data_IF_300123257305
#
_entry.id   IF_300123257305
#
_cell.length_a   1.000
_cell.length_b   1.000
_cell.length_c   1.000
_cell.angle_alpha   90.00
_cell.angle_beta   90.00
_cell.angle_gamma   90.00
#
_symmetry.space_group_name_H-M   'P 1'
#
loop_
_entity.id
_entity.type
_entity.pdbx_description
1 polymer ?
#
# COMPACT_ATOMS: atom_id res chain seq x y z
N UNK A 1 -7.47 -6.79 -11.36
CA UNK A 1 -7.16 -6.10 -10.45
C UNK A 1 -7.83 -5.29 -10.50
N UNK A 2 -7.55 -4.77 -8.97
CA UNK A 2 -7.65 -3.35 -8.69
C UNK A 2 -6.93 -3.08 -7.61
N UNK A 3 -5.93 -2.06 -7.71
CA UNK A 3 -4.88 -1.05 -7.31
C UNK A 3 -6.17 0.46 -6.50
N UNK A 4 -5.69 0.17 -4.80
CA UNK A 4 -6.54 1.47 -3.94
C UNK A 4 -5.04 2.26 -3.67
N UNK A 5 -5.03 3.31 -4.25
CA UNK A 5 -4.02 4.12 -3.97
C UNK A 5 -4.27 5.01 -2.94
N UNK A 6 -3.68 4.81 -1.60
CA UNK A 6 -3.98 5.86 -0.29
C UNK A 6 -3.23 7.42 -0.96
N UNK A 7 -4.32 8.67 -1.02
CA UNK A 7 -3.90 10.03 -0.91
C UNK A 7 -3.96 10.38 0.48
N UNK A 8 -2.80 11.11 0.91
CA UNK A 8 -3.20 12.04 1.84
C UNK A 8 -2.83 12.94 1.95
N UNK A 9 -3.03 14.06 2.32
CA UNK A 9 -2.94 15.67 2.19
C UNK A 9 -1.13 15.91 2.14
N UNK A 10 -0.74 16.39 1.06
CA UNK A 10 0.67 15.88 1.05
C UNK A 10 1.72 15.30 0.15
N UNK A 11 0.50 13.93 0.01
CA UNK A 11 1.52 12.77 -1.24
C UNK A 11 0.83 13.85 -2.61
N UNK A 12 2.42 13.20 -3.40
CA UNK A 12 2.80 13.90 -4.55
C UNK A 12 3.46 12.38 -5.60
N UNK A 13 3.09 11.26 -4.94
CA UNK A 13 3.47 10.36 -5.56
C UNK A 13 2.53 8.89 -6.03
N UNK A 14 1.22 9.90 -5.71
CA UNK A 14 -0.57 9.34 -5.95
C UNK A 14 -0.79 8.87 -6.85
N UNK A 15 0.09 10.27 -7.73
CA UNK A 15 -0.34 10.33 -9.51
C UNK A 15 0.54 9.01 -9.71
N UNK A 16 2.35 9.01 -9.64
CA UNK A 16 2.62 8.15 -10.41
C UNK A 16 2.30 6.52 -10.50
N UNK A 17 2.00 6.39 -8.60
CA UNK A 17 1.42 5.19 -8.49
C UNK A 17 0.39 4.52 -9.43
N UNK A 18 -0.67 5.28 -9.49
CA UNK A 18 -1.74 5.42 -10.00
C UNK A 18 -1.43 5.33 -11.76
N UNK A 19 -0.75 6.05 -12.44
CA UNK A 19 -0.44 5.60 -13.50
C UNK A 19 0.02 4.57 -13.85
N UNK A 20 1.85 4.01 -12.82
CA UNK A 20 2.29 2.55 -13.18
C UNK A 20 0.81 1.75 -12.98
N UNK A 21 0.10 1.69 -12.25
CA UNK A 21 -0.69 0.49 -12.33
C UNK A 21 -2.09 0.58 -13.35
N UNK A 22 -2.66 1.62 -13.85
CA UNK A 22 -3.85 2.11 -14.86
C UNK A 22 -2.81 1.79 -16.03
N UNK A 23 -1.97 2.81 -16.13
CA UNK A 23 -1.41 3.40 -17.88
C UNK A 23 -0.51 2.08 -18.36
N UNK A 24 0.56 1.67 -17.26
CA UNK A 24 1.93 0.62 -17.63
C UNK A 24 1.53 -0.27 -17.73
N UNK A 25 0.62 -0.64 -16.43
CA UNK A 25 0.01 -2.33 -15.93
C UNK A 25 -1.73 -3.12 -16.52
N UNK A 26 -2.09 -1.56 -17.22
CA UNK A 26 -3.51 -2.00 -17.60
C UNK A 26 -4.51 -2.49 -16.79
N UNK A 27 -4.46 -2.09 -15.21
CA UNK A 27 -5.22 -2.90 -14.45
C UNK A 27 -5.90 -1.61 -13.67
N UNK A 28 -7.43 -2.20 -13.15
CA UNK A 28 -7.63 -1.30 -12.33
C UNK A 28 -7.31 -0.18 -11.21
N UNK A 29 -7.66 1.24 -11.28
CA UNK A 29 -6.57 1.78 -10.12
C UNK A 29 -7.92 2.89 -9.76
N UNK A 30 -7.70 2.68 -8.20
CA UNK A 30 -8.87 4.08 -7.41
C UNK A 30 -8.03 5.12 -6.23
N UNK A 31 -8.49 6.05 -6.30
CA UNK A 31 -7.43 7.04 -5.00
C UNK A 31 -8.65 6.56 -4.41
N UNK A 32 -8.14 6.46 -2.85
CA UNK A 32 -8.65 6.43 -1.48
C UNK A 32 -7.94 7.29 -0.57
N UNK A 33 -8.98 8.57 -0.48
CA UNK A 33 -8.25 9.28 0.19
C UNK A 33 -8.64 8.99 1.90
N UNK A 34 -7.61 9.80 2.30
CA UNK A 34 -7.07 9.04 3.71
C UNK A 34 -8.02 9.67 4.97
N UNK A 35 -9.34 9.85 5.10
CA UNK A 35 -10.60 10.32 5.67
C UNK A 35 -11.59 9.13 4.78
N UNK A 36 -11.00 8.75 4.21
CA UNK A 36 -12.54 7.12 3.80
C UNK A 36 -12.14 6.23 4.58
N UNK A 37 -13.19 5.42 5.06
CA UNK A 37 -13.13 3.78 5.77
C UNK A 37 -13.38 3.50 4.80
N UNK A 38 -12.93 2.84 3.80
CA UNK A 38 -13.55 1.64 2.87
C UNK A 38 -11.90 1.70 1.51
N UNK A 39 -11.47 0.57 1.13
CA UNK A 39 -10.74 0.45 0.02
C UNK A 39 -11.54 -0.02 -1.00
N UNK A 40 -12.75 0.80 -1.18
CA UNK A 40 -13.56 0.30 -2.54
C UNK A 40 -13.39 -1.30 -3.45
N UNK A 41 -13.08 -2.29 -2.57
CA UNK A 41 -12.61 -3.66 -3.12
C UNK A 41 -11.56 -3.45 -3.36
N UNK A 42 -10.60 -3.04 -3.42
CA UNK A 42 -9.01 -2.77 -3.38
C UNK A 42 -8.29 -4.31 -3.42
N UNK A 43 -7.78 -5.15 -4.25
CA UNK A 43 -7.34 -6.17 -4.41
C UNK A 43 -5.41 -5.98 -3.73
N UNK A 44 -5.43 -5.07 -4.12
CA UNK A 44 -3.86 -4.54 -3.53
C UNK A 44 -3.70 -2.97 -3.10
N UNK A 45 -3.49 -2.54 -1.89
CA UNK A 45 -3.21 -1.54 -1.20
C UNK A 45 -1.94 -0.62 -1.85
N UNK A 46 -1.83 0.41 -2.25
CA UNK A 46 -0.17 1.03 -2.39
C UNK A 46 -0.41 2.09 -1.60
N UNK A 47 0.52 2.31 -0.12
CA UNK A 47 0.74 3.30 0.14
C UNK A 47 1.75 4.66 -0.25
N UNK A 48 1.60 5.49 -1.28
CA UNK A 48 2.66 6.24 -1.86
C UNK A 48 3.90 6.87 -1.42
N UNK A 49 4.72 7.59 -2.04
CA UNK A 49 5.81 8.44 -1.58
C UNK A 49 5.04 10.28 -1.56
N UNK A 50 5.75 10.70 -1.11
CA UNK A 50 5.48 12.10 -0.87
C UNK A 50 5.71 12.65 0.35
N UNK A 51 4.85 13.34 0.79
CA UNK A 51 5.10 14.50 2.43
C UNK A 51 4.15 14.20 2.68
N UNK A 52 3.12 13.51 3.42
CA UNK A 52 2.32 13.31 3.89
C UNK A 52 1.78 14.09 5.43
N UNK A 53 0.64 15.07 5.15
CA UNK A 53 0.85 15.90 6.52
C UNK A 53 2.23 16.79 6.54
N UNK A 54 2.74 17.07 5.03
CA UNK A 54 4.00 18.11 5.25
C UNK A 54 4.94 17.70 6.37
N UNK A 55 5.14 16.04 6.59
CA UNK A 55 6.00 15.69 7.61
C UNK A 55 6.15 16.12 8.88
N UNK A 56 4.78 16.58 9.44
CA UNK A 56 4.88 17.04 10.30
C UNK A 56 4.92 16.27 11.71
N UNK A 57 5.54 16.69 13.08
CA UNK A 57 6.14 15.86 13.81
C UNK A 57 7.42 15.11 13.20
N UNK A 58 7.34 14.27 12.45
CA UNK A 58 8.39 13.49 11.57
C UNK A 58 7.50 12.44 10.53
N UNK A 59 8.43 11.99 9.61
CA UNK A 59 8.01 11.39 8.25
C UNK A 59 6.94 10.23 8.58
N UNK A 60 5.78 10.39 8.18
CA UNK A 60 4.69 8.92 8.74
C UNK A 60 3.51 9.84 9.70
N UNK A 61 4.24 9.96 10.53
CA UNK A 61 3.92 10.19 12.04
C UNK A 61 2.55 10.74 11.64
N UNK A 62 1.75 11.69 10.77
CA UNK A 62 0.27 11.95 11.30
C UNK A 62 -0.48 11.48 10.57
N UNK A 63 0.31 10.45 9.38
CA UNK A 63 -0.53 9.59 8.46
C UNK A 63 -0.95 8.21 8.76
N UNK A 64 -0.38 7.96 10.13
CA UNK A 64 -0.85 6.59 10.85
C UNK A 64 -2.61 6.59 11.62
N UNK A 65 -2.83 7.81 11.66
CA UNK A 65 -3.81 8.26 12.45
C UNK A 65 -5.07 8.18 11.71
N UNK A 66 -4.76 8.52 10.04
CA UNK A 66 -5.92 8.86 9.38
C UNK A 66 -7.02 7.20 9.32
N UNK A 67 -8.27 7.73 9.11
CA UNK A 67 -9.04 6.80 8.85
C UNK A 67 -8.63 5.56 8.01
N UNK A 68 -8.43 5.89 6.96
CA UNK A 68 -8.20 4.87 5.85
C UNK A 68 -7.24 3.53 6.65
N UNK A 69 -6.28 3.98 7.49
CA UNK A 69 -5.41 3.10 7.89
C UNK A 69 -5.48 1.88 8.80
N UNK A 70 -6.87 2.38 9.20
CA UNK A 70 -7.59 1.35 10.46
C UNK A 70 -7.98 0.09 9.18
N UNK A 71 -8.69 0.80 7.96
CA UNK A 71 -8.77 -0.13 7.31
C UNK A 71 -7.82 -0.91 6.05
N UNK A 72 -6.43 -0.17 6.27
CA UNK A 72 -5.46 -0.66 5.67
C UNK A 72 -5.05 -1.85 6.82
N UNK A 73 -4.48 -1.73 7.83
CA UNK A 73 -4.51 -3.07 9.45
C UNK A 73 -5.64 -4.02 8.92
N UNK A 74 -6.40 -3.62 9.01
CA UNK A 74 -7.34 -5.01 8.67
C UNK A 74 -7.31 -5.98 7.56
N UNK A 75 -7.24 -4.86 6.64
CA UNK A 75 -7.00 -5.43 5.23
C UNK A 75 -5.59 -6.58 5.52
N UNK A 76 -4.80 -6.02 6.28
CA UNK A 76 -3.54 -6.49 5.81
C UNK A 76 -3.54 -7.53 6.94
N UNK A 77 -4.15 -7.87 8.01
CA UNK A 77 -4.13 -8.78 8.96
C UNK A 77 -5.09 -10.29 8.48
N UNK A 78 -5.91 -9.42 7.26
CA UNK A 78 -6.66 -10.86 6.59
C UNK A 78 -5.93 -10.87 5.53
N UNK A 79 -4.85 -10.71 5.00
CA UNK A 79 -3.56 -11.29 4.30
C UNK A 79 -3.73 -10.67 2.90
N UNK A 80 -4.24 -9.20 3.12
CA UNK A 80 -4.49 -8.00 1.66
C UNK A 80 -2.79 -7.84 1.46
N UNK A 81 -2.50 -7.69 0.30
CA UNK A 81 -1.39 -7.46 -0.08
C UNK A 81 -1.39 -6.05 0.31
N UNK A 82 -0.14 -5.44 0.56
CA UNK A 82 0.69 -3.36 0.92
C UNK A 82 1.71 -3.33 1.06
N UNK A 83 1.51 -2.28 0.03
CA UNK A 83 3.10 -1.82 -0.58
C UNK A 83 3.19 -0.45 0.03
N UNK A 84 4.04 -0.29 0.53
CA UNK A 84 4.72 1.22 0.83
C UNK A 84 5.74 2.00 0.21
N UNK A 85 5.96 2.93 -0.59
CA UNK A 85 6.59 3.37 -1.30
C UNK A 85 6.98 4.79 -0.46
N UNK A 86 8.48 4.82 -0.63
CA UNK A 86 9.27 5.80 0.46
C UNK A 86 8.00 6.53 1.55
N UNK A 87 7.69 7.83 1.58
CA UNK A 87 7.03 7.80 2.77
C UNK A 87 5.71 7.01 2.77
N UNK A 88 5.16 6.13 2.17
CA UNK A 88 4.41 4.94 2.40
C UNK A 88 4.97 4.13 3.53
N UNK A 89 6.29 4.00 3.18
CA UNK A 89 7.03 3.28 3.75
C UNK A 89 7.25 3.12 5.18
N UNK A 90 7.32 4.91 5.44
CA UNK A 90 7.71 5.41 6.77
C UNK A 90 6.25 5.68 7.41
N UNK A 91 5.03 5.52 6.85
CA UNK A 91 3.90 5.17 7.45
C UNK A 91 3.43 4.12 8.17
N UNK A 92 4.12 2.82 7.16
CA UNK A 92 3.86 1.81 7.53
C UNK A 92 4.75 1.14 8.52
N UNK A 93 6.07 1.67 9.07
CA UNK A 93 7.05 1.69 10.32
C UNK A 93 6.04 2.34 11.51
N UNK A 94 5.67 3.55 10.87
CA UNK A 94 4.97 4.73 12.28
C UNK A 94 3.83 3.65 12.90
N UNK A 95 2.78 3.29 11.83
CA UNK A 95 1.35 2.42 12.18
C UNK A 95 1.72 0.89 12.75
N UNK A 96 2.99 0.78 13.11
CA UNK A 96 3.55 -0.86 13.24
C UNK A 96 3.01 -1.80 12.44
N UNK A 97 2.63 -1.78 11.20
CA UNK A 97 2.91 -2.84 10.70
C UNK A 97 3.96 -3.56 9.68
N UNK A 98 5.22 -2.51 9.82
CA UNK A 98 6.29 -3.46 9.54
C UNK A 98 7.09 -2.92 11.45
N UNK A 99 8.37 -3.62 11.15
CA UNK A 99 9.32 -3.15 12.38
C UNK A 99 10.12 -2.46 11.54
N UNK A 100 10.42 -1.50 12.95
CA UNK A 100 11.76 -0.45 12.78
C UNK A 100 11.21 1.01 12.91
N UNK A 101 12.40 1.55 12.45
CA UNK A 101 12.01 3.34 12.38
C UNK A 101 12.59 3.83 11.25
N UNK A 102 12.27 4.92 10.72
CA UNK A 102 13.57 5.68 9.40
C UNK A 102 13.44 7.13 10.26
N UNK A 103 14.99 6.90 10.34
CA UNK A 103 15.66 8.07 10.75
C UNK A 103 16.36 9.24 9.12
N UNK A 104 16.73 10.30 9.85
CA UNK A 104 17.19 11.25 8.50
C UNK A 104 18.44 10.13 7.86
N UNK A 105 18.76 10.83 6.85
CA UNK A 105 19.98 10.26 5.89
C UNK A 105 21.17 10.65 6.92
N UNK A 106 22.02 9.59 6.78
CA UNK A 106 23.46 9.87 7.25
C UNK A 106 24.10 11.05 7.29
N UNK A 107 24.35 11.77 5.77
CA UNK A 107 24.67 12.77 5.36
C UNK A 107 23.92 13.94 6.17
N UNK A 108 22.68 13.61 6.54
CA UNK A 108 21.80 15.08 6.55
C UNK A 108 21.17 15.73 5.44
N UNK A 109 21.49 15.35 4.18
CA UNK A 109 21.60 16.07 3.10
C UNK A 109 19.85 14.71 2.22
N UNK A 110 19.03 15.46 1.34
CA UNK A 110 18.47 15.08 0.47
C UNK A 110 18.88 14.43 -0.23
N UNK A 111 18.76 13.14 -0.71
CA UNK A 111 18.99 12.11 -2.08
C UNK A 111 18.02 11.88 -3.00
N UNK A 112 18.41 12.53 -4.00
CA UNK A 112 18.01 12.15 -5.18
C UNK A 112 18.50 11.79 -6.35
N UNK A 113 18.37 10.06 -6.36
CA UNK A 113 19.31 9.42 -7.23
C UNK A 113 19.05 8.10 -7.74
N UNK A 114 19.59 7.15 -8.81
CA UNK A 114 19.23 6.10 -9.14
C UNK A 114 20.47 5.02 -7.89
N UNK A 115 19.95 4.71 -7.45
CA UNK A 115 20.47 3.57 -6.90
C UNK A 115 20.28 1.78 -7.42
N UNK A 116 21.39 1.26 -7.15
CA UNK A 116 21.17 -0.48 -7.03
C UNK A 116 20.53 -1.24 -6.03
N UNK A 117 19.87 -2.12 -6.00
CA UNK A 117 18.79 -2.78 -5.28
C UNK A 117 19.33 -4.17 -5.41
N UNK A 118 19.72 -4.85 -4.71
CA UNK A 118 20.07 -6.44 -4.73
C UNK A 118 18.73 -7.18 -4.09
N UNK A 119 18.01 -8.08 -4.61
CA UNK A 119 16.63 -8.54 -4.47
C UNK A 119 17.41 -10.16 -3.70
N UNK A 120 16.76 -9.57 -2.36
CA UNK A 120 17.22 -11.12 -1.07
C UNK A 120 16.00 -12.16 -1.06
N UNK A 121 14.93 -11.92 -1.27
CA UNK A 121 13.69 -12.78 -1.09
C UNK A 121 12.80 -12.35 -2.24
N UNK A 122 12.28 -13.49 -3.15
CA UNK A 122 11.19 -13.80 -3.92
C UNK A 122 10.17 -14.24 -3.60
N UNK A 123 9.47 -14.95 -2.42
CA UNK A 123 8.72 -15.05 -1.39
C UNK A 123 7.89 -14.39 -1.10
N UNK A 124 7.72 -12.74 -1.89
CA UNK A 124 6.34 -12.02 -1.76
C UNK A 124 5.66 -11.67 -2.81
N UNK A 125 4.40 -11.23 -2.27
CA UNK A 125 3.65 -10.87 -3.65
C UNK A 125 4.28 -9.72 -4.45
N UNK A 126 5.36 -8.96 -4.03
CA UNK A 126 5.89 -8.06 -4.30
C UNK A 126 7.37 -7.91 -5.14
N UNK A 127 8.43 -9.42 -4.77
CA UNK A 127 9.18 -9.67 -5.37
C UNK A 127 8.98 -11.08 -6.35
N UNK A 128 8.30 -12.03 -6.47
CA UNK A 128 8.17 -13.35 -7.31
C UNK A 128 8.18 -12.81 -8.51
N UNK A 129 8.25 -12.04 -9.40
CA UNK A 129 8.92 -12.26 -10.90
C UNK A 129 10.38 -11.75 -11.02
N UNK A 130 11.22 -11.19 -10.10
CA UNK A 130 12.16 -11.09 -9.40
C UNK A 130 13.35 -12.58 -9.66
N UNK A 131 14.32 -12.54 -9.70
CA UNK A 131 15.17 -13.69 -9.26
C UNK A 131 16.40 -13.44 -8.08
N UNK A 132 16.15 -14.29 -6.61
CA UNK A 132 17.27 -13.78 -5.91
C UNK A 132 18.68 -13.36 -6.01
N UNK A 133 19.24 -12.57 -5.61
CA UNK A 133 20.40 -11.53 -6.26
C UNK A 133 20.26 -11.07 -7.42
N UNK A 134 19.10 -10.59 -8.14
CA UNK A 134 18.92 -9.57 -9.40
C UNK A 134 19.31 -8.69 -8.63
N UNK A 135 19.68 -7.25 -9.43
CA UNK A 135 20.22 -6.41 -8.88
C UNK A 135 19.78 -5.44 -10.15
N UNK A 136 18.67 -4.71 -9.24
CA UNK A 136 17.45 -3.18 -9.74
C UNK A 136 18.10 -2.00 -9.79
N UNK A 137 17.84 -1.36 -10.66
CA UNK A 137 18.38 -0.03 -11.06
C UNK A 137 17.19 0.95 -10.56
N UNK A 138 16.83 1.70 -9.34
CA UNK A 138 15.60 2.27 -9.12
C UNK A 138 16.05 3.26 -8.68
N UNK A 139 15.34 4.51 -8.90
CA UNK A 139 15.36 5.97 -8.10
C UNK A 139 14.91 6.06 -6.87
N UNK A 140 15.82 6.67 -6.03
CA UNK A 140 15.21 7.31 -4.32
C UNK A 140 15.33 8.57 -4.97
N UNK A 141 14.33 9.14 -3.71
CA UNK A 141 13.86 10.82 -3.25
C UNK A 141 13.56 11.08 -2.12
N UNK A 142 14.59 11.09 -0.94
CA UNK A 142 13.80 11.43 0.50
C UNK A 142 15.30 12.01 1.10
N UNK A 143 14.69 12.50 2.47
CA UNK A 143 15.21 13.71 3.50
C UNK A 143 15.66 12.16 4.57
N UNK A 144 14.45 11.33 4.83
CA UNK A 144 14.69 10.69 5.73
C UNK A 144 14.45 9.31 5.24
N UNK A 145 15.11 8.17 4.66
CA UNK A 145 15.57 6.97 4.57
C UNK A 145 16.35 6.51 5.25
N UNK A 146 16.85 6.36 6.15
CA UNK A 146 17.96 5.51 7.14
C UNK A 146 17.31 4.54 7.79
N UNK A 147 16.96 3.28 7.68
CA UNK A 147 16.01 2.59 8.29
C UNK A 147 17.05 2.13 9.63
N UNK A 148 16.56 2.24 10.61
CA UNK A 148 16.96 1.80 11.83
C UNK A 148 15.67 0.54 12.43
N UNK A 149 16.57 -0.60 13.02
CA UNK A 149 16.50 -1.01 14.88
C UNK A 149 17.27 -1.35 15.33
N UNK A 150 16.77 -1.79 16.60
CA UNK A 150 17.53 -2.08 17.62
C UNK A 150 18.46 -3.38 17.31
N UNK A 151 19.23 -3.63 18.06
CA UNK A 151 19.95 -5.09 17.86
C UNK A 151 19.36 -6.07 17.46
N UNK A 152 18.76 -6.48 18.72
CA UNK A 152 17.84 -7.73 18.54
C UNK A 152 16.57 -7.59 17.60
N UNK A 153 16.18 -6.59 17.27
CA UNK A 153 15.07 -6.78 16.15
C UNK A 153 15.85 -7.06 14.61
N UNK A 154 16.93 -6.27 14.43
CA UNK A 154 17.40 -5.95 13.94
C UNK A 154 17.82 -8.13 13.25
N UNK A 155 18.43 -8.55 14.22
CA UNK A 155 18.86 -10.04 14.45
C UNK A 155 17.50 -10.77 14.05
N UNK A 156 16.13 -10.62 14.54
CA UNK A 156 14.85 -11.58 14.36
C UNK A 156 14.60 -11.27 12.62
N UNK A 157 14.67 -9.74 12.56
CA UNK A 157 14.31 -9.25 10.85
C UNK A 157 15.06 -10.49 10.07
N UNK A 158 16.45 -10.48 10.25
CA UNK A 158 17.23 -11.10 9.37
C UNK A 158 17.50 -12.95 9.57
N UNK A 159 16.80 -13.34 10.69
CA UNK A 159 16.65 -14.54 10.97
C UNK A 159 15.19 -15.19 9.97
N UNK A 160 14.30 -14.39 10.35
CA UNK A 160 12.69 -14.42 9.65
C UNK A 160 12.76 -13.84 8.29
N UNK A 161 14.64 -13.28 7.42
CA UNK A 161 14.11 -13.22 6.07
C UNK A 161 13.22 -12.36 5.93
N UNK A 162 13.11 -11.50 6.13
CA UNK A 162 12.02 -10.24 6.43
C UNK A 162 13.00 -9.09 5.47
N UNK A 163 14.24 -9.15 5.17
CA UNK A 163 15.04 -7.66 3.99
C UNK A 163 14.62 -8.65 2.73
N UNK A 164 13.89 -7.62 1.80
CA UNK A 164 13.68 -8.52 0.70
C UNK A 164 15.05 -7.21 -0.63
N UNK A 165 15.36 -6.20 -0.22
CA UNK A 165 15.80 -5.49 -0.49
C UNK A 165 16.84 -4.81 -0.37
N UNK A 166 18.21 -4.80 -0.64
CA UNK A 166 19.74 -3.84 0.61
C UNK A 166 19.81 -3.26 -1.03
N UNK A 167 20.09 -2.06 -0.86
CA UNK A 167 21.28 -1.09 -1.47
C UNK A 167 22.64 -2.16 -1.44
N UNK A 168 23.05 -2.13 -2.93
CA UNK A 168 24.15 -2.76 -3.25
C UNK A 168 24.79 -1.88 -4.70
N UNK A 169 26.10 -2.34 -4.98
CA UNK A 169 26.52 -1.97 -5.77
C UNK A 169 26.18 -2.51 -7.71
N UNK A 170 26.09 -2.14 -8.91
CA UNK A 170 26.14 -2.91 -9.66
C UNK A 170 26.23 -4.26 -9.99
N UNK A 171 27.18 -4.70 -9.26
CA UNK A 171 27.29 -6.03 -9.26
C UNK A 171 26.70 -6.78 -8.33
N UNK A 172 25.35 -6.14 -7.40
CA UNK A 172 24.75 -6.61 -6.38
C UNK A 172 25.85 -7.25 -4.88
N UNK A 173 27.20 -6.48 -4.88
CA UNK A 173 28.20 -6.62 -3.74
C UNK A 173 27.51 -5.67 -2.63
N UNK A 174 27.42 -5.93 -1.48
CA UNK A 174 27.01 -5.31 -0.42
C UNK A 174 28.13 -4.18 -0.10
N UNK A 175 27.97 -3.35 0.17
CA UNK A 175 29.52 -2.36 0.38
C UNK A 175 28.67 -0.67 0.77
N UNK A 176 29.19 -0.27 2.03
CA UNK A 176 28.66 0.82 2.67
C UNK A 176 28.78 2.15 1.48
N UNK A 177 29.65 2.32 0.42
CA UNK A 177 29.76 3.29 -0.14
C UNK A 177 28.87 3.51 -1.12
N UNK A 178 27.50 2.22 -1.57
CA UNK A 178 26.57 2.24 -2.49
C UNK A 178 25.48 2.27 -0.95
N UNK A 179 25.22 2.35 0.36
CA UNK A 179 24.54 2.85 1.18
C UNK A 179 24.19 4.53 0.92
N UNK A 180 23.04 4.80 0.39
CA UNK A 180 23.11 5.97 -0.08
C UNK A 180 22.70 7.19 1.90
N UNK A 181 21.69 6.19 2.24
CA UNK A 181 21.31 7.28 3.52
C UNK A 181 21.78 6.68 4.92
N UNK A 182 22.65 5.63 4.92
CA UNK A 182 23.20 4.79 6.58
C UNK A 182 22.44 3.86 6.30
N UNK A 183 21.64 3.53 5.70
CA UNK A 183 20.60 2.04 6.32
C UNK A 183 21.03 1.39 7.13
N UNK A 184 20.12 0.57 8.14
CA UNK A 184 20.91 -0.58 8.83
C UNK A 184 21.20 -1.75 8.44
N UNK A 185 22.00 -2.39 8.25
CA UNK A 185 22.72 -3.80 7.11
C UNK A 185 22.26 -3.28 5.10
N UNK A 186 21.95 -2.09 5.19
CA UNK A 186 22.45 -1.61 3.81
C UNK A 186 20.39 -1.92 3.47
N UNK A 187 19.21 -2.31 4.11
CA UNK A 187 17.89 -2.35 4.03
C UNK A 187 17.58 -1.33 3.36
N UNK A 188 17.43 -1.37 2.14
CA UNK A 188 16.08 -0.55 1.17
C UNK A 188 14.53 -1.13 1.48
N UNK A 189 14.39 -1.86 1.67
CA UNK A 189 12.59 -2.70 1.67
C UNK A 189 12.98 -4.07 2.36
N UNK A 190 11.79 -3.94 3.34
CA UNK A 190 11.44 -5.51 3.97
C UNK A 190 9.96 -5.48 4.13
N UNK A 191 9.58 -6.89 4.41
CA UNK A 191 8.22 -7.25 4.61
C UNK A 191 8.26 -7.21 5.91
N UNK A 192 6.44 -7.78 6.46
CA UNK A 192 5.88 -8.37 7.20
C UNK A 192 6.60 -9.75 7.68
N UNK A 193 6.15 -10.55 8.60
CA UNK A 193 6.48 -11.77 8.98
C UNK A 193 5.75 -12.71 7.65
N UNK A 194 3.93 -12.08 8.28
CA UNK A 194 3.21 -12.94 6.91
C UNK A 194 3.23 -12.75 5.25
N UNK A 195 4.82 -11.55 4.83
CA UNK A 195 4.71 -11.85 3.66
C UNK A 195 3.96 -11.22 2.79
N UNK A 196 3.01 -10.25 3.35
CA UNK A 196 1.96 -9.43 2.49
C UNK A 196 1.95 -7.89 2.38
N UNK A 197 2.69 -7.35 3.58
CA UNK A 197 2.80 -6.19 3.66
C UNK A 197 4.16 -5.92 3.83
N UNK A 198 4.77 -4.81 2.29
CA UNK A 198 6.01 -4.43 2.15
C UNK A 198 6.67 -3.08 1.92
N UNK A 199 7.36 -2.49 2.58
CA UNK A 199 7.77 -0.87 2.21
C UNK A 199 9.33 -1.05 1.98
N UNK A 200 9.66 -0.10 1.12
CA UNK A 200 10.86 0.09 0.28
C UNK A 200 11.03 1.87 -0.23
N UNK A 201 11.81 1.79 0.42
CA UNK A 201 12.35 3.58 0.10
C UNK A 201 12.51 3.92 -1.51
N UNK A 202 13.45 3.14 -2.67
CA UNK A 202 13.27 3.28 -3.79
C UNK A 202 11.75 3.30 -4.35
N UNK A 203 11.29 4.08 -5.65
CA UNK A 203 10.32 4.65 -6.50
C UNK A 203 10.22 3.37 -7.54
N UNK A 204 9.63 2.24 -7.57
CA UNK A 204 9.24 1.67 -8.48
C UNK A 204 8.28 2.17 -9.59
N UNK A 205 7.63 2.65 -9.06
CA UNK A 205 6.67 3.16 -9.97
C UNK A 205 7.16 4.69 -10.87
N UNK A 206 8.48 4.75 -10.90
CA UNK A 206 9.23 5.81 -11.62
C UNK A 206 10.44 5.14 -12.48
N UNK A 207 10.26 3.78 -12.54
CA UNK A 207 11.13 2.72 -13.20
C UNK A 207 10.51 2.03 -13.75
N UNK A 208 9.20 2.34 -13.82
CA UNK A 208 8.39 1.22 -15.14
C UNK A 208 8.27 1.32 -16.53
N UNK A 209 8.99 2.64 -17.31
CA UNK A 209 9.06 3.18 -18.47
C UNK A 209 10.11 3.75 -18.73
N UNK A 210 10.69 3.36 -20.24
CA UNK A 210 11.74 3.51 -20.87
C UNK A 210 11.95 5.50 -20.63
N UNK A 211 10.84 6.01 -20.83
CA UNK A 211 10.85 7.23 -21.12
C UNK A 211 11.37 7.59 -19.90
N UNK A 212 11.32 7.30 -18.77
CA UNK A 212 11.19 7.75 -16.72
C UNK A 212 12.85 7.41 -16.92
N UNK A 213 13.83 6.58 -17.61
CA UNK A 213 15.06 5.99 -17.69
C UNK A 213 15.44 4.93 -17.10
N UNK A 214 14.39 4.24 -16.90
CA UNK A 214 14.71 2.71 -16.66
C UNK A 214 13.53 2.17 -16.59
N UNK A 215 13.73 0.40 -16.62
CA UNK A 215 12.13 -0.49 -16.39
C UNK A 215 12.49 -1.96 -15.30
N UNK A 216 13.22 -1.48 -14.34
CA UNK A 216 13.56 -1.99 -13.62
C UNK A 216 12.22 -2.37 -12.56
N UNK A 217 11.63 -1.24 -12.35
CA UNK A 217 10.32 -1.07 -11.40
C UNK A 217 9.33 -1.62 -11.54
N UNK A 218 9.47 -2.35 -13.05
CA UNK A 218 8.38 -3.95 -13.11
C UNK A 218 8.46 -4.18 -12.85
N UNK A 219 9.71 -5.22 -12.14
CA UNK A 219 9.81 -6.25 -11.62
C UNK A 219 8.79 -6.27 -10.03
N UNK A 220 8.81 -5.16 -9.58
CA UNK A 220 7.56 -5.46 -8.17
C UNK A 220 5.90 -5.20 -9.31
N UNK A 221 5.62 -4.63 -10.03
CA UNK A 221 4.72 -4.43 -10.67
C UNK A 221 4.67 -5.94 -11.20
N UNK A 222 5.16 -5.94 -11.67
CA UNK A 222 4.68 -7.54 -12.82
C UNK A 222 4.59 -8.80 -11.34
N UNK A 223 5.34 -9.08 -10.45
CA UNK A 223 4.89 -9.52 -8.92
C UNK A 223 3.80 -9.47 -8.69
N UNK A 224 3.57 -8.07 -8.64
CA UNK A 224 1.91 -8.34 -8.24
C UNK A 224 0.64 -8.88 -9.15
N UNK A 225 1.13 -7.56 -10.30
CA UNK A 225 -0.19 -8.61 -11.41
C UNK A 225 -0.02 -10.46 -11.30
N UNK A 226 1.51 -10.67 -11.84
CA UNK A 226 1.29 -12.21 -11.41
C UNK A 226 0.57 -12.84 -10.59
N UNK A 227 1.30 -12.47 -9.68
CA UNK A 227 0.48 -13.26 -8.01
C UNK A 227 -1.33 -13.26 -8.19
N UNK A 228 -1.64 -12.31 -8.77
CA UNK A 228 -2.94 -12.33 -8.89
C UNK A 228 -3.65 -13.41 -9.89
N UNK A 229 -2.79 -13.33 -11.15
CA UNK A 229 -3.38 -14.35 -12.48
C UNK A 229 -3.71 -15.49 -12.02
N UNK A 230 -2.28 -15.98 -11.02
CA UNK A 230 -2.00 -17.44 -10.81
C UNK A 230 -2.87 -18.05 -10.09
N UNK A 231 -4.05 -17.36 -9.13
CA UNK A 231 -4.79 -17.24 -8.05
C UNK A 231 -6.35 -17.39 -8.67
N UNK A 232 -6.33 -16.84 -10.11
CA UNK A 232 -7.82 -16.98 -10.85
C UNK A 232 -7.28 -18.45 -11.66
N UNK A 233 -6.06 -19.02 -12.03
CA UNK A 233 -6.24 -19.78 -13.01
C UNK A 233 -6.40 -21.36 -12.16
N UNK A 234 -7.14 -22.20 -12.36
CA UNK A 234 -7.19 -23.57 -11.47
C UNK A 234 -5.91 -24.10 -11.88
N UNK A 235 -5.45 -24.91 -10.93
CA UNK A 235 -3.88 -25.72 -11.06
C UNK A 235 -4.10 -26.79 -12.38
N UNK A 236 -3.00 -26.78 -13.44
CA UNK A 236 -3.21 -27.47 -14.42
C UNK A 236 -3.79 -28.45 -14.20
N UNK A 237 -4.21 -29.29 -15.11
CA UNK A 237 -5.05 -30.85 -14.58
C UNK A 237 -6.44 -31.21 -14.28
N UNK A 238 -7.06 -30.20 -13.84
CA UNK A 238 -8.82 -30.01 -13.59
C UNK A 238 -9.67 -29.44 -14.29
N UNK A 239 -10.31 -30.34 -15.04
CA UNK A 239 -11.56 -29.54 -16.15
C UNK A 239 -12.14 -28.57 -15.58
N UNK A 240 -12.44 -27.92 -16.12
CA UNK A 240 -13.54 -26.26 -15.58
C UNK A 240 -14.34 -27.14 -14.99
N UNK A 241 -14.83 -27.13 -13.98
CA UNK A 241 -16.44 -27.27 -13.44
C UNK A 241 -17.29 -26.26 -14.20
N UNK A 242 -18.01 -26.05 -15.06
CA UNK A 242 -19.18 -25.52 -15.35
C UNK A 242 -19.51 -24.63 -13.81
N UNK A 243 -19.15 -23.48 -13.31
CA UNK A 243 -19.91 -22.78 -12.01
C UNK A 243 -19.99 -21.54 -11.94
N UNK A 244 -20.03 -21.00 -13.75
CA UNK A 244 -20.46 -19.28 -13.77
C UNK A 244 -21.89 -19.12 -13.94
N UNK A 245 -22.82 -20.10 -13.33
CA UNK A 245 -24.18 -20.37 -13.66
C UNK A 245 -24.50 -19.94 -12.59
N UNK A 246 -24.59 -19.79 -11.20
CA UNK A 246 -25.09 -20.03 -9.93
C UNK A 246 -25.36 -18.86 -9.24
N UNK A 247 -24.74 -17.85 -9.84
CA UNK A 247 -25.03 -16.08 -9.56
C UNK A 247 -26.51 -15.77 -10.31
N UNK A 248 -26.75 -15.97 -11.16
CA UNK A 248 -27.79 -15.86 -11.73
C UNK A 248 -28.97 -16.09 -11.57
N UNK A 249 -29.25 -17.36 -10.99
CA UNK A 249 -30.18 -17.87 -10.74
C UNK A 249 -30.85 -18.03 -9.17
N UNK A 250 -29.50 -17.28 -8.70
CA UNK A 250 -30.52 -16.94 -7.03
C UNK A 250 -31.30 -15.70 -6.95
N UNK A 251 -31.59 -14.48 -8.14
CA UNK A 251 -32.24 -13.77 -8.06
C UNK A 251 -34.28 -14.09 -9.13
N UNK A 252 -34.15 -15.03 -9.06
CA UNK A 252 -35.30 -15.15 -10.03
C UNK A 252 -36.19 -16.28 -9.20
N UNK A 253 -36.24 -16.62 -7.97
CA UNK A 253 -36.97 -17.35 -7.15
C UNK A 253 -37.31 -16.02 -5.70
N UNK A 254 -38.15 -15.05 -5.68
CA UNK A 254 -39.08 -14.75 -5.21
C UNK A 254 -40.37 -14.75 -5.32
N UNK A 255 -40.99 -15.13 -4.31
CA UNK A 255 -42.75 -15.66 -4.99
C UNK A 255 -43.20 -13.96 -4.46
N UNK A 256 -44.04 -13.35 -5.37
CA UNK A 256 -44.81 -12.26 -5.26
C UNK A 256 -45.99 -12.90 -4.25
N UNK A 257 -46.15 -12.14 -3.06
CA UNK A 257 -47.58 -12.03 -2.63
C UNK A 257 -48.37 -11.07 -2.63
N UNK A 258 -49.71 -11.12 -3.47
CA UNK A 258 -50.25 -10.19 -4.08
C UNK A 258 -51.48 -10.31 -2.15
N UNK A 259 -51.82 -9.27 -2.23
CA UNK A 259 -53.39 -9.52 -1.74
C UNK A 259 -53.08 -8.75 0.11
N UNK A 260 -53.79 -7.99 0.66
CA UNK A 260 -54.76 -7.43 0.20
C UNK A 260 -55.46 -6.03 0.86
N UNK A 261 -56.07 -4.99 0.43
CA UNK A 261 -56.57 -3.88 1.24
C UNK A 261 -56.80 -3.97 2.56
N UNK A 262 -57.28 -2.48 3.34
CA UNK A 262 -57.37 -2.37 4.47
C UNK A 262 -57.23 -0.64 4.44
N UNK A 263 -58.17 -0.21 4.58
CA UNK A 263 -58.42 1.26 5.01
C UNK A 263 -58.47 1.70 6.53
N UNK A 264 -57.64 2.71 6.57
CA UNK A 264 -58.56 4.03 7.32
C UNK A 264 -57.67 4.70 8.20
N UNK A 265 -57.80 6.14 7.31
CA UNK A 265 -57.77 7.52 8.43
C UNK A 265 -58.13 7.47 9.78
N UNK A 266 -58.27 8.36 10.67
CA UNK A 266 -58.46 9.99 10.21
C UNK A 266 -56.74 10.80 11.04
N UNK A 267 -56.89 11.81 10.79
CA UNK A 267 -56.49 12.81 11.00
C UNK A 267 -57.44 13.55 12.20
N UNK A 268 -56.48 14.93 12.65
CA UNK A 268 -55.87 15.85 13.72
C UNK A 268 -55.94 15.77 14.79
N UNK A 269 -55.09 16.95 15.18
CA UNK A 269 -55.03 18.23 16.28
C UNK A 269 -53.81 18.62 16.60
N UNK A 270 -53.33 19.59 16.25
CA UNK A 270 -53.32 21.34 16.51
C UNK A 270 -52.74 21.40 17.95
N UNK A 271 -52.19 22.31 18.04
CA UNK A 271 -52.06 22.64 19.76
C UNK A 271 -49.96 23.14 19.48
N UNK A 272 -49.90 24.10 19.61
CA UNK A 272 -49.61 26.04 20.03
C UNK A 272 -47.67 25.64 20.62
N UNK A 273 -46.98 26.66 20.02
CA UNK A 273 -46.64 27.89 20.47
C UNK A 273 -46.33 27.69 21.85
N UNK A 274 -44.97 28.32 22.72
CA UNK A 274 -44.83 29.21 22.90
C UNK A 274 -43.27 29.66 22.79
N UNK A 275 -42.91 30.82 22.44
CA UNK A 275 -41.86 31.66 22.57
C UNK A 275 -41.47 32.08 24.65
N UNK A 276 -40.10 32.38 24.78
CA UNK A 276 -39.58 33.80 25.49
C UNK A 276 -38.09 33.03 25.69
N UNK A 277 -37.50 33.93 24.74
CA UNK A 277 -36.55 35.17 24.91
C UNK A 277 -35.74 35.39 26.04
N UNK A 278 -34.71 35.78 26.32
CA UNK A 278 -33.94 36.34 27.43
C UNK A 278 -32.30 35.74 27.63
N UNK A 279 -31.58 36.74 26.96
CA UNK A 279 -30.35 37.58 27.52
C UNK A 279 -29.12 36.81 27.80
N UNK A 280 -28.44 37.75 27.64
CA UNK A 280 -26.69 38.56 27.91
C UNK A 280 -26.72 38.43 28.83
N UNK A 281 -24.72 38.42 28.92
CA UNK A 281 -24.07 39.29 29.56
C UNK A 281 -22.64 38.28 30.18
N UNK A 282 -21.66 38.71 29.86
CA UNK A 282 -20.37 38.99 30.35
C UNK A 282 -19.33 38.04 29.56
#
# INVERSE_FOLDING_TARGET
>A
MRFGIAVFPGSNCDEDAFHAAREVFGQDAEYLWHKDADLRGADVVILPGGFAHGDYLRTGAMARFSPIMTEVRAFADRGGPVLGICNGFQILLESGLLPGAMLRNRGLKYRCEHVHLRVEQIDTPFTSAARAGQVLRIPIGHGEGNYFAPPEMLQRIETNRQVILRYADPEGRLDDAWNPNGSANAIAGLCNEARNVVGMMPHPERACEALLGGMDGRAIFDSIVGTFRSADQPPPGLPRSAGASAKAERLALQPSVVGAAGDRHPSPSSGRSASLSGERSR
#
